data_IF_606726764609
#
_entry.id   IF_606726764609
#
_cell.length_a   1.000
_cell.length_b   1.000
_cell.length_c   1.000
_cell.angle_alpha   90.00
_cell.angle_beta   90.00
_cell.angle_gamma   90.00
#
_symmetry.space_group_name_H-M   'P 1'
#
loop_
_entity.id
_entity.type
_entity.pdbx_description
1 polymer ?
#
# COMPACT_ATOMS: atom_id res chain seq x y z
N UNK A 1 -12.46 -10.75 -1.78
CA UNK A 1 -12.17 -11.49 -3.26
C UNK A 1 -10.77 -11.21 -3.65
N UNK A 2 -9.93 -12.32 -4.55
CA UNK A 2 -8.82 -11.43 -4.93
C UNK A 2 -9.04 -11.24 -5.83
N UNK A 3 -8.43 -9.94 -5.74
CA UNK A 3 -8.42 -8.74 -7.09
C UNK A 3 -8.17 -9.53 -8.32
N UNK A 4 -8.42 -9.41 -9.85
CA UNK A 4 -8.09 -9.85 -10.46
C UNK A 4 -6.40 -9.21 -10.35
N UNK A 5 -5.62 -10.07 -10.92
CA UNK A 5 -4.52 -9.22 -11.33
C UNK A 5 -4.12 -7.78 -12.17
N UNK A 6 -4.66 -8.01 -13.38
CA UNK A 6 -4.54 -6.86 -13.77
C UNK A 6 -4.80 -5.79 -13.39
N UNK A 7 -6.44 -5.65 -12.61
CA UNK A 7 -6.97 -4.64 -11.94
C UNK A 7 -5.90 -4.00 -10.56
N UNK A 8 -5.38 -5.33 -10.23
CA UNK A 8 -4.09 -4.68 -8.79
C UNK A 8 -3.06 -3.85 -9.94
N UNK A 9 -2.49 -4.61 -10.65
CA UNK A 9 -2.18 -3.48 -12.00
C UNK A 9 -2.17 -2.34 -12.29
N UNK A 10 -3.40 -2.13 -13.02
CA UNK A 10 -3.79 -0.80 -13.17
C UNK A 10 -4.39 -0.20 -11.99
N UNK A 11 -4.15 -0.68 -10.51
CA UNK A 11 -4.26 0.03 -9.44
C UNK A 11 -3.27 0.96 -8.77
N UNK A 12 -2.42 0.02 -8.88
CA UNK A 12 -0.85 0.18 -8.39
C UNK A 12 -0.29 1.58 -9.18
N UNK A 13 -0.62 1.86 -10.78
CA UNK A 13 -0.61 2.53 -11.45
C UNK A 13 -1.51 4.22 -11.10
N UNK A 14 -2.52 3.67 -10.76
CA UNK A 14 -3.44 4.92 -10.35
C UNK A 14 -2.64 5.61 -9.16
N UNK A 15 -2.72 4.79 -8.40
CA UNK A 15 -2.50 5.15 -7.16
C UNK A 15 -1.07 6.12 -6.98
N UNK A 16 -0.14 5.38 -7.70
CA UNK A 16 1.34 6.22 -7.58
C UNK A 16 0.62 7.32 -8.63
N UNK A 17 -0.19 7.89 -9.84
CA UNK A 17 -0.17 8.69 -10.28
C UNK A 17 -1.14 9.78 -8.98
N UNK A 18 -2.04 9.45 -8.16
CA UNK A 18 -2.68 9.98 -7.23
C UNK A 18 -1.61 10.71 -5.94
N UNK A 19 -0.65 9.54 -5.51
CA UNK A 19 0.16 10.29 -4.94
C UNK A 19 1.51 11.16 -4.89
N UNK A 20 1.49 10.71 -6.76
CA UNK A 20 2.90 11.95 -6.91
C UNK A 20 2.01 13.54 -7.20
N UNK A 21 0.60 13.20 -7.48
CA UNK A 21 0.19 14.56 -7.93
C UNK A 21 -0.38 15.10 -6.36
N UNK A 22 0.06 14.45 -5.31
CA UNK A 22 -0.47 14.74 -4.24
C UNK A 22 0.72 15.88 -3.52
N UNK A 23 1.67 14.80 -3.35
CA UNK A 23 3.27 14.82 -2.96
C UNK A 23 4.46 15.89 -3.52
N UNK A 24 3.29 15.98 -5.19
CA UNK A 24 4.47 16.99 -5.70
C UNK A 24 6.02 16.18 -6.20
N UNK A 25 5.84 14.59 -6.19
CA UNK A 25 7.52 14.17 -6.37
C UNK A 25 6.95 13.03 -6.63
N UNK A 26 7.58 12.24 -7.65
CA UNK A 26 7.27 10.68 -8.04
C UNK A 26 7.68 9.70 -7.02
N UNK A 27 6.89 9.23 -7.48
CA UNK A 27 5.79 8.13 -6.68
C UNK A 27 6.12 6.79 -7.63
N UNK A 28 7.26 5.56 -7.44
CA UNK A 28 6.99 4.10 -8.52
C UNK A 28 5.79 3.62 -8.56
N UNK A 29 4.69 3.10 -8.96
CA UNK A 29 3.85 1.84 -9.29
C UNK A 29 4.54 0.84 -8.28
N UNK A 30 5.40 0.33 -8.64
CA UNK A 30 6.21 -0.62 -8.12
C UNK A 30 6.33 -0.62 -6.55
N UNK A 31 6.30 0.34 -6.33
CA UNK A 31 6.66 0.48 -4.55
C UNK A 31 4.94 0.04 -4.14
N UNK A 32 4.20 1.03 -4.91
CA UNK A 32 2.36 0.85 -4.98
C UNK A 32 2.11 -0.76 -4.79
N UNK A 33 3.06 -1.55 -5.78
CA UNK A 33 2.11 -2.89 -5.86
C UNK A 33 3.36 -3.73 -4.48
N UNK A 34 4.47 -3.38 -4.17
CA UNK A 34 5.31 -3.93 -3.20
C UNK A 34 4.57 -3.84 -1.64
N UNK A 35 3.92 -2.63 -1.80
CA UNK A 35 2.88 -2.39 -0.60
C UNK A 35 1.68 -3.05 -0.54
N UNK A 36 1.02 -2.91 -1.25
CA UNK A 36 -0.24 -3.51 -1.92
C UNK A 36 -0.14 -5.14 -1.07
N UNK A 37 1.27 -5.58 -2.30
CA UNK A 37 1.00 -7.20 -1.71
C UNK A 37 1.72 -7.54 -0.63
N UNK A 38 2.24 -6.71 -0.08
CA UNK A 38 3.15 -7.06 1.89
C UNK A 38 1.77 -7.07 2.58
N UNK A 39 1.01 -5.15 2.14
CA UNK A 39 -0.59 -5.75 3.27
C UNK A 39 -1.02 -7.32 2.88
N UNK A 40 -1.70 -7.30 1.85
CA UNK A 40 -2.50 -8.73 1.68
C UNK A 40 -1.87 -9.58 2.62
N UNK A 41 -0.45 -9.86 2.05
CA UNK A 41 0.17 -10.93 2.93
C UNK A 41 0.13 -10.81 4.39
N UNK A 42 0.25 -9.71 4.64
CA UNK A 42 0.10 -9.51 6.52
C UNK A 42 -1.29 -9.90 7.21
N UNK A 43 -1.98 -9.51 6.33
CA UNK A 43 -3.88 -9.54 6.71
C UNK A 43 -4.09 -10.80 6.65
N UNK A 44 -3.17 -11.87 5.67
CA UNK A 44 -3.82 -13.38 5.56
C UNK A 44 -2.48 -13.94 6.87
N UNK A 45 -1.76 -13.63 7.25
CA UNK A 45 -1.00 -14.19 8.38
C UNK A 45 -1.32 -13.74 9.59
N UNK A 46 -2.05 -12.51 10.17
CA UNK A 46 -2.95 -12.57 10.89
C UNK A 46 -4.18 -12.67 11.25
N UNK A 47 -4.84 -12.81 10.21
CA UNK A 47 -6.27 -12.90 10.11
C UNK A 47 -7.25 -11.26 10.25
N UNK A 48 -6.10 -10.29 10.57
CA UNK A 48 -6.83 -9.08 10.91
C UNK A 48 -7.04 -8.29 9.41
N UNK A 49 -8.56 -8.80 8.77
CA UNK A 49 -8.98 -8.12 7.72
C UNK A 49 -9.45 -6.62 7.99
N UNK A 50 -8.98 -5.84 9.27
CA UNK A 50 -9.69 -4.58 9.64
C UNK A 50 -8.65 -4.18 9.92
N UNK A 51 -6.92 -4.95 9.85
CA UNK A 51 -5.90 -3.61 10.95
C UNK A 51 -5.84 -2.17 10.17
N UNK A 52 -6.11 -1.48 10.94
CA UNK A 52 -5.48 0.43 10.50
C UNK A 52 -4.60 0.37 9.94
N UNK A 53 -4.47 1.44 9.13
CA UNK A 53 -3.67 1.97 7.97
C UNK A 53 -2.26 2.63 8.81
N UNK A 54 -2.60 2.76 10.31
CA UNK A 54 -1.27 3.28 11.12
C UNK A 54 -0.63 1.68 11.85
N UNK A 55 -1.42 0.57 11.92
CA UNK A 55 -0.86 -0.26 12.10
C UNK A 55 0.09 -1.13 11.15
N UNK A 56 -0.68 -1.36 10.16
CA UNK A 56 -0.19 -1.67 8.84
C UNK A 56 0.67 -0.87 8.27
N UNK A 57 1.14 -0.08 8.13
CA UNK A 57 2.04 0.64 7.90
C UNK A 57 3.57 0.83 9.22
N UNK A 58 3.08 0.84 9.84
CA UNK A 58 4.41 -0.01 10.66
C UNK A 58 5.12 -1.53 10.47
N UNK A 59 3.86 -2.23 10.29
CA UNK A 59 4.15 -3.73 10.14
C UNK A 59 5.25 -3.98 9.14
N UNK A 60 4.70 -3.06 7.74
CA UNK A 60 5.26 -2.95 6.51
C UNK A 60 6.35 -2.57 6.86
N UNK A 61 6.58 -1.50 7.48
CA UNK A 61 7.52 -0.89 7.35
C UNK A 61 9.00 -1.32 8.12
N UNK A 62 8.53 -2.11 9.23
CA UNK A 62 9.54 -3.35 10.08
C UNK A 62 9.88 -4.34 9.19
N UNK A 63 9.48 -5.14 7.95
CA UNK A 63 9.48 -5.83 6.87
C UNK A 63 10.29 -5.26 6.02
N UNK A 64 10.13 -4.04 5.35
CA UNK A 64 10.88 -3.40 4.62
C UNK A 64 11.96 -3.11 5.08
N UNK A 65 12.41 -2.85 6.45
CA UNK A 65 13.71 -2.21 7.08
C UNK A 65 14.40 -3.96 7.31
N UNK A 66 13.99 -4.94 7.10
CA UNK A 66 14.56 -6.19 7.42
C UNK A 66 14.87 -6.78 6.23
N UNK A 67 14.46 -5.76 4.51
CA UNK A 67 14.63 -6.61 3.44
C UNK A 67 15.69 -5.83 2.70
N UNK A 68 16.93 -6.11 2.25
CA UNK A 68 17.88 -4.90 2.40
C UNK A 68 17.92 -4.38 0.70
N UNK A 69 17.00 -5.29 -0.13
CA UNK A 69 16.59 -4.54 -1.64
C UNK A 69 15.67 -3.54 -1.52
N UNK A 70 15.22 -3.54 -0.51
CA UNK A 70 14.35 -2.01 -0.51
C UNK A 70 14.78 -0.85 0.43
N UNK A 71 15.08 0.17 0.01
CA UNK A 71 15.56 1.26 -0.31
C UNK A 71 14.98 2.18 1.10
N UNK A 72 14.75 1.65 2.52
CA UNK A 72 14.16 2.27 3.30
C UNK A 72 14.95 3.26 4.28
N UNK A 73 16.08 2.85 4.26
CA UNK A 73 17.53 3.59 4.93
C UNK A 73 17.84 5.38 4.65
N UNK A 74 17.65 5.62 2.95
CA UNK A 74 17.79 6.77 2.61
C UNK A 74 16.61 7.65 2.69
N UNK A 75 15.49 7.38 2.95
CA UNK A 75 14.57 7.94 3.46
C UNK A 75 13.19 8.03 1.96
N UNK A 76 13.81 7.41 1.31
CA UNK A 76 13.03 7.09 0.06
C UNK A 76 11.61 6.15 0.40
N UNK A 77 11.02 5.63 1.84
CA UNK A 77 10.11 4.86 1.78
C UNK A 77 10.06 4.88 3.05
N UNK A 78 8.87 5.79 3.38
CA UNK A 78 8.81 5.88 5.08
C UNK A 78 6.85 5.47 5.52
N UNK A 79 6.73 5.54 6.94
CA UNK A 79 5.55 5.12 6.50
C UNK A 79 4.77 6.26 7.01
N UNK A 80 4.82 7.65 6.48
CA UNK A 80 4.23 8.21 6.02
C UNK A 80 3.59 7.87 4.65
N UNK A 81 4.51 7.68 3.64
CA UNK A 81 4.38 7.50 2.21
C UNK A 81 3.41 5.89 2.45
N UNK A 82 3.56 4.86 3.14
CA UNK A 82 3.12 3.70 3.07
C UNK A 82 1.78 4.03 3.61
N UNK A 83 1.53 5.07 4.59
CA UNK A 83 0.26 5.34 4.65
C UNK A 83 -0.77 5.84 3.70
N UNK A 84 -0.40 6.63 2.80
CA UNK A 84 -0.87 7.27 1.60
C UNK A 84 -1.27 6.22 0.50
N UNK A 85 -0.30 5.06 0.28
CA UNK A 85 -0.60 4.23 -0.66
C UNK A 85 -1.76 3.12 -0.24
N UNK A 86 -1.97 3.22 1.09
CA UNK A 86 -2.99 2.11 1.72
C UNK A 86 -4.27 2.92 1.73
N UNK A 87 -4.34 4.23 1.54
CA UNK A 87 -5.20 5.35 1.76
C UNK A 87 -5.51 5.11 -0.01
N UNK A 88 -4.93 5.45 -0.85
CA UNK A 88 -5.53 5.82 -2.03
C UNK A 88 -5.83 3.96 -2.26
N UNK A 89 -5.31 3.03 -2.30
CA UNK A 89 -5.60 1.64 -2.11
C UNK A 89 -7.25 1.57 -1.70
N UNK A 90 -7.34 1.98 -0.66
CA UNK A 90 -8.75 2.14 -0.22
C UNK A 90 -9.95 2.77 -1.00
N UNK A 91 -9.60 4.07 -1.71
CA UNK A 91 -10.23 4.99 -2.77
C UNK A 91 -10.22 4.19 -4.13
N UNK A 92 -9.43 3.13 -4.46
CA UNK A 92 -9.50 2.37 -6.09
C UNK A 92 -10.51 1.70 -5.29
N UNK A 93 -10.41 0.54 -4.69
CA UNK A 93 -10.88 -0.22 -3.96
C UNK A 93 -12.79 -0.51 -4.10
N UNK A 94 -12.49 1.39 -3.38
CA UNK A 94 -14.42 1.81 -3.57
C UNK A 94 -14.43 2.18 -4.90
N UNK A 95 -13.90 2.48 -5.94
CA UNK A 95 -14.28 2.97 -7.27
C UNK A 95 -14.33 1.98 -7.71
N UNK A 96 -13.64 0.63 -7.41
CA UNK A 96 -13.95 -1.06 -8.14
C UNK A 96 -15.07 -1.49 -7.78
N UNK A 97 -16.17 -1.05 -6.90
CA UNK A 97 -17.23 -1.97 -6.58
C UNK A 97 -16.62 -2.66 -5.59
N UNK A 98 -15.53 -2.65 -4.45
CA UNK A 98 -15.03 -3.46 -3.85
C UNK A 98 -14.75 -3.30 -2.76
N UNK A 99 -15.73 -1.97 -1.75
CA UNK A 99 -15.17 -1.10 -0.44
C UNK A 99 -14.21 -2.28 0.65
N UNK A 100 -13.56 -1.71 0.87
CA UNK A 100 -12.85 -2.24 2.28
C UNK A 100 -13.45 -1.62 3.31
N UNK A 101 -13.72 -2.86 4.74
CA UNK A 101 -13.64 -1.79 5.83
C UNK A 101 -12.30 -1.72 6.82
N UNK A 102 -11.64 -0.55 6.81
CA UNK A 102 -10.44 -0.69 7.56
C UNK A 102 -10.71 -0.10 9.36
N UNK A 103 -10.16 -0.34 9.67
CA UNK A 103 -10.46 0.10 11.60
C UNK A 103 -10.04 1.18 11.25
N UNK A 104 -10.63 3.01 11.50
CA UNK A 104 -9.96 4.16 11.88
C UNK A 104 -9.50 4.51 12.80
#
# INVERSE_FOLDING_TARGET
MPIDPKLASEGADWIAEMISAELESFVPSELCDIVMEAEQKVRDETGDQRMSHDEMAKRLMAIFEADPEIPTQEGAVSEFLVREILHWEDEFLTMAGAPRQVNR
#
